data_IF_668592303799
#
_entry.id   IF_668592303799
#
_cell.length_a   1.000
_cell.length_b   1.000
_cell.length_c   1.000
_cell.angle_alpha   90.00
_cell.angle_beta   90.00
_cell.angle_gamma   90.00
#
_symmetry.space_group_name_H-M   'P 1'
#
loop_
_entity.id
_entity.type
_entity.pdbx_description
1 polymer ?
#
# COMPACT_ATOMS: atom_id res chain seq x y z
N UNK A 1 -8.51 -9.33 10.20
CA UNK A 1 -7.68 -8.49 9.30
C UNK A 1 -8.63 -6.69 9.79
N UNK A 2 -7.40 -5.88 9.76
CA UNK A 2 -8.15 -4.31 10.85
C UNK A 2 -7.12 -3.25 9.13
N UNK A 3 -8.42 -2.53 9.13
CA UNK A 3 -8.00 -1.51 8.45
C UNK A 3 -7.70 0.19 8.97
N UNK A 4 -6.90 0.47 8.61
CA UNK A 4 -6.75 1.97 9.39
C UNK A 4 -7.84 3.00 8.82
N UNK A 5 -8.06 4.53 8.75
CA UNK A 5 -8.98 4.78 7.95
C UNK A 5 -8.16 5.30 7.26
N UNK A 6 -8.85 6.20 6.25
CA UNK A 6 -8.25 6.15 4.48
C UNK A 6 -7.99 7.97 5.00
N UNK A 7 -6.62 7.99 4.11
CA UNK A 7 -5.39 9.13 3.99
C UNK A 7 -5.47 9.68 2.63
N UNK A 8 -5.49 10.93 2.27
CA UNK A 8 -6.01 11.11 0.69
C UNK A 8 -3.99 11.81 0.86
N UNK A 9 -3.43 11.91 -0.62
CA UNK A 9 -2.76 12.71 -0.55
C UNK A 9 -2.57 13.13 -2.13
N UNK A 10 -1.55 14.17 -2.46
CA UNK A 10 -1.30 14.43 -3.91
C UNK A 10 -0.08 13.66 -4.49
N UNK A 11 -0.73 13.63 -5.83
CA UNK A 11 0.40 13.10 -6.16
C UNK A 11 1.79 13.06 -6.41
N UNK A 12 2.83 12.07 -5.88
CA UNK A 12 4.34 12.42 -5.90
C UNK A 12 4.59 12.36 -7.61
N UNK A 13 5.70 13.73 -7.69
CA UNK A 13 6.30 13.60 -8.87
C UNK A 13 5.48 14.63 -9.91
N UNK A 14 6.01 14.66 -10.86
CA UNK A 14 5.07 14.75 -12.50
C UNK A 14 4.41 13.55 -13.58
N UNK A 15 3.23 13.52 -12.71
CA UNK A 15 2.30 12.54 -13.52
C UNK A 15 1.25 13.21 -14.34
N UNK A 16 0.36 12.74 -15.41
CA UNK A 16 -0.30 13.86 -15.88
C UNK A 16 -1.83 13.20 -15.56
N UNK A 17 -1.89 12.46 -14.16
CA UNK A 17 -2.95 12.68 -13.38
C UNK A 17 -2.66 13.76 -11.95
N UNK A 18 -3.60 14.44 -12.16
CA UNK A 18 -3.82 15.49 -11.22
C UNK A 18 -5.04 15.29 -9.55
N UNK A 19 -5.41 13.72 -9.82
CA UNK A 19 -6.30 13.57 -8.68
C UNK A 19 -5.17 13.17 -7.29
N UNK A 20 -5.76 13.19 -5.99
CA UNK A 20 -5.53 12.41 -4.88
C UNK A 20 -5.17 11.26 -5.06
N UNK A 21 -3.96 10.54 -4.25
CA UNK A 21 -4.12 8.93 -4.06
C UNK A 21 -4.64 8.86 -2.53
N UNK A 22 -5.26 7.85 -2.72
CA UNK A 22 -6.14 7.20 -1.39
C UNK A 22 -5.31 6.30 -1.26
N UNK A 23 -5.17 6.30 0.39
CA UNK A 23 -3.89 5.73 1.09
C UNK A 23 -4.83 4.60 2.30
N UNK A 24 -4.17 3.80 3.00
CA UNK A 24 -4.53 3.15 3.89
C UNK A 24 -3.96 1.93 3.82
N UNK A 25 -3.68 1.65 5.34
CA UNK A 25 -2.83 0.40 5.80
C UNK A 25 -3.58 -0.10 6.63
N UNK A 26 -3.35 -1.96 6.52
CA UNK A 26 -3.63 -3.24 6.49
C UNK A 26 -2.69 -3.86 7.67
N UNK A 27 -4.09 -4.47 8.34
CA UNK A 27 -2.87 -5.16 9.19
C UNK A 27 -3.83 -6.43 9.33
N UNK A 28 -2.73 -7.81 9.19
CA UNK A 28 -3.58 -9.28 9.50
C UNK A 28 -2.71 -10.42 8.93
N UNK A 29 -3.39 -11.56 9.59
CA UNK A 29 -2.68 -12.32 9.81
C UNK A 29 -2.46 -13.42 8.25
N UNK A 30 -1.76 -14.35 7.82
CA UNK A 30 -1.49 -15.26 6.42
C UNK A 30 -0.93 -16.34 7.20
N UNK A 31 -1.02 -17.22 6.24
CA UNK A 31 0.02 -18.74 6.36
C UNK A 31 0.69 -18.70 4.95
N UNK A 32 0.87 -17.70 4.40
CA UNK A 32 1.85 -17.72 3.39
C UNK A 32 3.07 -16.76 3.86
N UNK A 33 4.40 -17.11 2.87
CA UNK A 33 5.68 -16.92 3.33
C UNK A 33 5.35 -15.69 2.26
N UNK A 34 6.40 -14.56 2.49
CA UNK A 34 6.53 -13.04 1.96
C UNK A 34 6.94 -13.41 0.31
N UNK A 35 7.35 -14.26 -0.31
CA UNK A 35 7.44 -14.36 -1.51
C UNK A 35 6.21 -14.60 -1.84
N UNK A 36 5.62 -15.65 -1.40
CA UNK A 36 4.33 -15.89 -1.97
C UNK A 36 3.37 -14.74 -1.61
N UNK A 37 3.32 -14.29 -0.53
CA UNK A 37 2.20 -13.27 -0.40
C UNK A 37 2.43 -12.23 -1.16
N UNK A 38 3.59 -11.43 -1.65
CA UNK A 38 4.12 -10.61 -2.34
C UNK A 38 4.01 -10.70 -4.19
N UNK A 39 4.00 -11.93 -4.02
CA UNK A 39 3.24 -12.68 -5.53
C UNK A 39 1.96 -12.67 -6.04
N UNK A 40 1.12 -12.56 -4.60
CA UNK A 40 -0.32 -12.69 -4.43
C UNK A 40 -0.61 -11.20 -4.74
N UNK A 41 0.10 -10.66 -4.02
CA UNK A 41 -0.55 -8.71 -4.12
C UNK A 41 -0.29 -8.28 -5.67
N UNK A 42 0.97 -8.80 -6.07
CA UNK A 42 1.63 -8.41 -7.00
C UNK A 42 0.16 -8.71 -8.48
N UNK A 43 -0.45 -9.76 -8.10
CA UNK A 43 -1.23 -10.14 -9.34
C UNK A 43 -2.65 -9.57 -8.82
N UNK A 44 -3.03 -9.56 -7.76
CA UNK A 44 -4.06 -8.47 -7.44
C UNK A 44 -4.22 -7.34 -8.58
N UNK A 45 -2.71 -6.61 -7.74
CA UNK A 45 -2.87 -5.45 -8.96
C UNK A 45 -3.12 -5.32 -10.27
N UNK A 46 -2.65 -6.42 -10.78
CA UNK A 46 -2.87 -6.68 -12.20
C UNK A 46 -4.35 -6.98 -12.68
N UNK A 47 -5.09 -7.76 -11.86
CA UNK A 47 -6.15 -7.93 -11.73
C UNK A 47 -6.89 -6.79 -11.48
N UNK A 48 -6.76 -5.80 -11.40
CA UNK A 48 -7.22 -4.76 -10.81
C UNK A 48 -6.68 -3.59 -12.10
N UNK A 49 -6.24 -3.84 -12.95
CA UNK A 49 -5.91 -3.22 -14.39
C UNK A 49 -4.55 -2.05 -14.80
N UNK A 50 -3.44 -2.96 -13.65
CA UNK A 50 -2.49 -2.48 -13.83
C UNK A 50 -1.19 -2.47 -14.80
N UNK A 51 -1.66 -2.27 -15.99
CA UNK A 51 -1.61 -2.01 -17.38
C UNK A 51 -0.33 -1.58 -17.43
N UNK A 52 0.72 -1.80 -18.59
CA UNK A 52 1.41 -0.74 -19.36
C UNK A 52 0.75 0.62 -20.23
N UNK A 53 -0.41 -0.26 -19.99
CA UNK A 53 -1.08 1.59 -21.26
C UNK A 53 -1.51 2.21 -20.18
N UNK A 54 -2.32 1.10 -18.73
CA UNK A 54 -2.79 2.82 -17.97
C UNK A 54 -1.35 3.59 -17.85
N UNK A 55 -0.05 2.82 -16.78
CA UNK A 55 0.94 3.47 -16.32
C UNK A 55 1.17 4.72 -17.47
N UNK A 56 1.14 4.10 -18.60
CA UNK A 56 1.78 5.60 -19.35
C UNK A 56 0.38 7.20 -19.40
N UNK A 57 -0.54 6.61 -19.10
CA UNK A 57 -1.36 7.77 -19.20
C UNK A 57 -1.46 8.10 -17.60
N UNK A 58 -0.35 7.75 -17.12
CA UNK A 58 -0.30 8.32 -15.37
C UNK A 58 -1.70 7.49 -14.62
N UNK A 59 -1.90 6.47 -14.60
CA UNK A 59 -3.27 6.14 -14.05
C UNK A 59 -2.79 5.01 -13.37
N UNK A 60 -2.86 5.04 -11.93
CA UNK A 60 -2.16 3.63 -10.99
C UNK A 60 -3.89 3.73 -10.28
N UNK A 61 -4.30 2.49 -10.78
CA UNK A 61 -5.96 1.99 -9.95
C UNK A 61 -5.63 1.62 -8.42
N UNK A 62 -4.42 0.81 -8.36
CA UNK A 62 -3.95 0.36 -7.09
C UNK A 62 -2.37 -0.19 -6.91
N UNK A 63 -2.04 0.33 -5.65
CA UNK A 63 -0.39 -0.48 -5.22
C UNK A 63 -0.38 -1.31 -4.24
N UNK A 64 -0.13 -1.64 -3.75
CA UNK A 64 0.18 -2.99 -2.51
C UNK A 64 1.40 -3.42 -2.44
N UNK A 65 2.05 -2.86 -0.80
CA UNK A 65 3.09 -3.59 -0.88
C UNK A 65 3.42 -3.76 0.62
N UNK A 66 3.89 -4.76 0.78
CA UNK A 66 4.40 -5.14 2.17
C UNK A 66 5.28 -4.25 2.91
N UNK A 67 4.80 -3.44 4.04
CA UNK A 67 5.27 -2.97 4.90
C UNK A 67 6.25 -3.47 5.92
N UNK A 68 5.56 -4.31 6.34
CA UNK A 68 5.93 -5.26 7.79
C UNK A 68 5.59 -6.43 7.38
N UNK A 69 6.84 -7.69 7.83
CA UNK A 69 6.02 -9.07 8.07
C UNK A 69 7.31 -9.69 9.23
N UNK A 70 6.38 -10.06 10.10
CA UNK A 70 6.99 -10.80 11.08
C UNK A 70 7.59 -9.61 11.48
N UNK A 71 6.93 -8.66 11.78
CA UNK A 71 8.10 -7.66 12.46
C UNK A 71 9.33 -6.93 11.90
N UNK A 72 9.06 -7.31 10.76
CA UNK A 72 10.53 -7.08 9.89
C UNK A 72 9.68 -6.15 9.14
N UNK A 73 10.49 -4.95 9.04
CA UNK A 73 10.09 -3.65 8.31
C UNK A 73 10.52 -3.38 6.97
N UNK A 74 9.61 -3.78 5.90
CA UNK A 74 10.06 -3.42 4.23
C UNK A 74 9.77 -2.13 3.97
N UNK A 75 10.45 -1.66 2.81
CA UNK A 75 10.15 -0.42 2.17
C UNK A 75 10.58 0.91 3.33
N UNK A 76 11.76 0.93 3.83
CA UNK A 76 11.67 2.02 4.53
C UNK A 76 11.21 3.18 4.40
N UNK A 77 11.75 3.72 3.80
CA UNK A 77 11.42 5.15 3.15
C UNK A 77 9.82 5.39 3.02
N UNK A 78 8.83 4.73 3.31
CA UNK A 78 7.80 4.62 3.01
C UNK A 78 7.26 4.66 4.70
N UNK A 79 7.79 4.29 5.30
CA UNK A 79 7.29 4.49 7.11
C UNK A 79 7.90 5.58 7.35
N UNK A 80 8.49 6.44 6.28
CA UNK A 80 8.87 7.88 6.90
C UNK A 80 8.05 9.04 6.50
N UNK A 81 7.41 8.74 5.80
CA UNK A 81 6.29 9.15 4.96
C UNK A 81 4.92 9.71 5.96
N UNK A 82 4.27 11.42 5.88
CA UNK A 82 3.40 11.90 6.63
C UNK A 82 2.37 10.25 6.90
N UNK A 83 1.71 10.35 6.05
CA UNK A 83 0.61 9.37 6.08
C UNK A 83 0.66 8.32 6.62
N UNK A 84 1.97 6.96 6.62
CA UNK A 84 2.38 6.07 7.13
C UNK A 84 2.66 6.05 8.55
N UNK A 85 3.24 7.27 9.01
CA UNK A 85 3.22 8.04 10.59
C UNK A 85 1.48 7.67 11.39
N UNK A 86 0.79 8.69 10.34
CA UNK A 86 -0.29 8.99 11.29
C UNK A 86 -1.36 8.21 11.09
N UNK A 87 -1.49 6.84 10.07
CA UNK A 87 -2.21 5.73 9.92
C UNK A 87 -2.06 4.58 11.28
N UNK A 88 -0.40 4.81 11.24
CA UNK A 88 0.16 3.47 11.83
C UNK A 88 -0.09 3.30 13.44
N UNK A 89 -0.44 4.78 13.96
CA UNK A 89 -0.63 4.79 15.37
C UNK A 89 -2.17 4.08 15.40
N UNK A 90 -3.11 3.90 14.53
CA UNK A 90 -4.26 3.36 14.81
C UNK A 90 -4.15 2.00 15.14
N UNK A 91 -2.84 1.09 15.23
CA UNK A 91 -2.70 -0.03 14.99
C UNK A 91 -2.23 -0.26 16.67
N UNK A 92 -1.93 1.02 17.44
CA UNK A 92 -0.92 0.55 18.76
C UNK A 92 -1.93 -0.12 19.51
N UNK A 93 -3.27 -0.52 19.49
CA UNK A 93 -4.29 -0.84 20.46
C UNK A 93 -4.57 -2.17 19.54
N UNK A 94 -3.97 -2.86 18.54
CA UNK A 94 -4.65 -3.96 17.93
C UNK A 94 -3.52 -5.17 18.24
N UNK A 95 -4.05 -6.18 18.64
CA UNK A 95 -3.39 -7.39 19.37
C UNK A 95 -3.41 -7.96 17.85
N UNK A 96 -2.49 -8.38 17.60
CA UNK A 96 -2.08 -9.14 16.30
C UNK A 96 -0.99 -10.12 16.35
#
# INVERSE_FOLDING_TARGET
MHFTSEYWTAPIGNTPCHDAYLNQLVIGKTELDEPTLNEWLKKTELNFGRTESKRQLGIVPIDLDILDFNGEKRHLRDWERPYVRQLIKEFVRVEY
#
